data_IF_414105678180
#
_entry.id   IF_414105678180
#
_cell.length_a   1.000
_cell.length_b   1.000
_cell.length_c   1.000
_cell.angle_alpha   90.00
_cell.angle_beta   90.00
_cell.angle_gamma   90.00
#
_symmetry.space_group_name_H-M   'P 1'
#
loop_
_entity.id
_entity.type
_entity.pdbx_description
1 polymer ?
#
# COMPACT_ATOMS: atom_id res chain seq x y z
N UNK A 1 4.69 -8.73 -27.87
CA UNK A 1 6.30 -8.35 -27.26
C UNK A 1 6.10 -7.32 -26.19
N UNK A 2 6.57 -7.44 -24.79
CA UNK A 2 6.36 -6.52 -24.29
C UNK A 2 6.77 -5.35 -24.32
N UNK A 3 8.16 -4.70 -24.91
CA UNK A 3 8.34 -3.21 -25.09
C UNK A 3 7.69 -2.55 -26.24
N UNK A 4 6.44 -2.99 -26.95
CA UNK A 4 6.33 -2.22 -28.53
C UNK A 4 5.60 -0.78 -28.28
N UNK A 5 5.23 -0.29 -26.74
CA UNK A 5 5.15 1.14 -26.64
C UNK A 5 6.43 2.05 -26.56
N UNK A 6 7.44 1.92 -26.90
CA UNK A 6 8.93 2.48 -26.88
C UNK A 6 8.27 3.59 -28.12
N UNK A 7 9.09 4.50 -27.94
CA UNK A 7 9.17 5.86 -28.16
C UNK A 7 10.74 6.37 -28.22
N UNK A 8 11.10 6.50 -29.59
CA UNK A 8 12.62 7.00 -29.54
C UNK A 8 13.10 8.21 -31.00
N UNK A 9 13.69 9.07 -30.51
CA UNK A 9 14.01 9.40 -31.76
C UNK A 9 15.08 8.69 -32.77
N UNK A 10 15.60 8.22 -32.41
CA UNK A 10 16.41 7.02 -33.06
C UNK A 10 15.56 6.05 -34.20
N UNK A 11 14.22 5.52 -33.30
CA UNK A 11 13.10 5.06 -33.79
C UNK A 11 12.21 5.11 -35.03
N UNK A 12 11.32 6.78 -34.35
CA UNK A 12 10.45 7.22 -34.63
C UNK A 12 10.44 7.35 -36.23
N UNK A 13 11.93 7.80 -36.92
CA UNK A 13 11.66 8.24 -38.63
C UNK A 13 11.19 6.71 -39.19
N UNK A 14 11.25 5.90 -38.45
CA UNK A 14 11.22 4.07 -39.22
C UNK A 14 9.59 4.12 -38.93
N UNK A 15 9.03 4.71 -38.04
CA UNK A 15 7.24 4.83 -37.84
C UNK A 15 6.27 4.77 -39.04
N UNK A 16 5.42 4.58 -39.27
CA UNK A 16 4.26 4.86 -39.89
C UNK A 16 2.84 5.10 -39.46
N UNK A 17 2.22 5.09 -39.92
CA UNK A 17 0.54 5.28 -39.28
C UNK A 17 0.02 4.07 -38.43
N UNK A 18 0.53 2.82 -38.73
CA UNK A 18 0.75 1.54 -38.60
C UNK A 18 1.60 0.98 -37.69
N UNK A 19 2.60 1.35 -37.52
CA UNK A 19 3.88 0.76 -36.65
C UNK A 19 4.89 1.14 -37.37
N UNK A 20 5.76 0.03 -37.32
CA UNK A 20 7.02 0.55 -38.51
C UNK A 20 7.02 -0.49 -39.65
N UNK A 21 7.06 0.56 -40.55
CA UNK A 21 7.24 0.98 -41.93
C UNK A 21 8.37 0.23 -42.45
N UNK A 22 7.74 -1.32 -43.64
CA UNK A 22 8.64 -1.89 -44.09
C UNK A 22 9.08 -1.29 -45.30
N UNK A 23 8.85 -0.13 -46.05
CA UNK A 23 9.57 0.33 -47.46
C UNK A 23 10.39 1.33 -46.32
N UNK A 24 10.46 1.67 -45.02
CA UNK A 24 11.48 3.08 -44.75
C UNK A 24 12.55 1.79 -44.07
N UNK A 25 11.97 0.66 -43.32
CA UNK A 25 13.12 -0.30 -42.90
C UNK A 25 14.41 -1.14 -44.28
N UNK A 26 13.58 -0.69 -45.31
CA UNK A 26 14.71 -1.23 -46.46
C UNK A 26 14.75 -0.31 -46.44
N UNK A 27 15.04 0.92 -47.16
CA UNK A 27 15.71 1.88 -47.75
C UNK A 27 16.30 3.21 -46.92
N UNK A 28 15.73 3.72 -45.59
CA UNK A 28 16.04 5.09 -44.99
C UNK A 28 16.85 4.65 -43.82
N UNK A 29 17.20 3.31 -42.99
CA UNK A 29 17.52 3.34 -42.08
C UNK A 29 19.10 4.04 -42.33
N UNK A 30 19.71 5.06 -41.02
CA UNK A 30 20.80 5.79 -41.10
C UNK A 30 21.98 5.70 -40.60
N UNK A 31 22.95 5.73 -40.82
CA UNK A 31 24.16 4.98 -40.14
C UNK A 31 24.30 5.39 -38.23
N UNK A 32 23.58 6.80 -38.27
CA UNK A 32 23.67 7.34 -36.94
C UNK A 32 22.70 6.70 -35.65
N UNK A 33 21.60 6.09 -36.73
CA UNK A 33 20.87 5.15 -36.25
C UNK A 33 20.97 4.18 -35.51
N UNK A 34 21.82 2.92 -36.56
CA UNK A 34 22.60 1.88 -36.26
C UNK A 34 23.37 2.29 -34.97
N UNK A 35 24.41 3.15 -35.36
CA UNK A 35 25.20 3.48 -34.20
C UNK A 35 24.65 3.58 -32.56
N UNK A 36 23.92 4.22 -32.63
CA UNK A 36 22.38 4.49 -31.65
C UNK A 36 21.84 3.38 -31.04
N UNK A 37 21.40 2.71 -32.19
CA UNK A 37 20.50 0.70 -31.43
C UNK A 37 22.22 0.38 -31.06
N UNK A 38 23.23 -0.07 -31.73
CA UNK A 38 24.60 -0.52 -31.34
C UNK A 38 25.05 -0.29 -29.83
N UNK A 39 24.93 1.64 -29.70
CA UNK A 39 25.28 1.58 -28.43
C UNK A 39 24.26 1.33 -27.22
N UNK A 40 22.68 1.69 -27.40
CA UNK A 40 22.16 1.27 -26.42
C UNK A 40 21.84 -0.38 -26.06
N UNK A 41 21.99 -0.96 -27.15
CA UNK A 41 21.66 -2.77 -26.89
C UNK A 41 23.69 -3.53 -25.94
N UNK A 42 24.65 -2.90 -26.67
CA UNK A 42 25.92 -2.87 -25.55
C UNK A 42 25.58 -2.31 -23.81
N UNK A 43 24.78 -1.08 -23.82
CA UNK A 43 25.04 -0.31 -22.63
C UNK A 43 23.72 -0.36 -21.85
N UNK A 44 23.13 -1.93 -21.86
CA UNK A 44 21.90 -2.04 -21.42
C UNK A 44 21.99 -2.10 -19.87
N UNK A 45 21.02 -1.79 -18.98
CA UNK A 45 20.79 -1.18 -17.62
C UNK A 45 21.03 -2.53 -16.65
N UNK A 46 22.03 -3.30 -16.95
CA UNK A 46 22.24 -4.85 -16.48
C UNK A 46 23.74 -4.62 -15.91
N UNK A 47 23.39 -5.12 -14.29
CA UNK A 47 25.02 -4.99 -13.63
C UNK A 47 25.06 -5.57 -12.53
N UNK A 48 26.08 -5.65 -11.53
CA UNK A 48 26.16 -6.19 -10.37
C UNK A 48 26.99 -5.15 -9.48
N UNK A 49 26.61 -5.47 -8.17
CA UNK A 49 26.74 -4.61 -6.94
C UNK A 49 28.13 -4.22 -6.93
N UNK A 50 29.50 -4.81 -7.46
CA UNK A 50 30.47 -4.23 -7.64
C UNK A 50 31.05 -3.85 -9.24
N UNK A 51 30.23 -3.48 -10.05
CA UNK A 51 29.44 -2.84 -10.82
C UNK A 51 30.55 -3.53 -12.16
N UNK A 52 30.29 -4.59 -12.18
CA UNK A 52 30.61 -5.43 -13.48
C UNK A 52 29.22 -5.38 -14.43
N UNK A 53 29.59 -5.13 -15.67
CA UNK A 53 28.54 -4.58 -16.44
C UNK A 53 28.23 -5.92 -17.26
N UNK A 54 26.84 -6.38 -17.42
CA UNK A 54 26.48 -7.55 -18.19
C UNK A 54 25.35 -7.80 -17.48
N UNK A 55 25.33 -9.64 -17.81
CA UNK A 55 24.53 -10.49 -17.25
C UNK A 55 25.03 -11.01 -15.97
N UNK A 56 24.17 -11.90 -15.10
CA UNK A 56 24.45 -12.56 -14.34
C UNK A 56 26.11 -13.32 -14.09
N UNK A 57 25.91 -13.67 -15.11
CA UNK A 57 26.93 -15.09 -15.54
C UNK A 57 28.03 -14.48 -16.17
N UNK A 58 28.04 -12.84 -16.56
CA UNK A 58 29.36 -12.15 -17.29
C UNK A 58 30.76 -12.87 -16.26
N UNK A 59 31.69 -12.59 -17.05
CA UNK A 59 33.00 -12.31 -16.45
C UNK A 59 33.47 -11.10 -16.02
N UNK A 60 34.35 -10.95 -15.32
CA UNK A 60 34.57 -9.46 -14.44
C UNK A 60 35.47 -8.49 -15.86
N UNK A 61 35.10 -8.19 -16.77
CA UNK A 61 35.43 -7.45 -18.00
C UNK A 61 35.11 -5.93 -18.01
N UNK A 62 33.97 -5.45 -17.86
CA UNK A 62 33.32 -4.23 -18.19
C UNK A 62 33.42 -3.46 -16.56
N UNK A 63 33.45 -2.24 -16.49
CA UNK A 63 32.73 -1.62 -15.58
C UNK A 63 32.54 -0.93 -15.66
N UNK A 64 30.71 -1.10 -15.65
CA UNK A 64 29.71 -0.50 -15.97
C UNK A 64 28.57 -0.89 -15.00
N UNK A 65 27.48 -0.24 -14.49
CA UNK A 65 26.48 -0.34 -14.00
C UNK A 65 25.51 1.43 -14.75
N UNK A 66 24.85 0.65 -15.35
CA UNK A 66 23.92 2.35 -15.36
C UNK A 66 23.22 3.30 -14.36
N UNK A 67 23.70 4.46 -14.46
CA UNK A 67 22.41 5.61 -13.57
C UNK A 67 21.35 5.57 -13.12
N UNK A 68 20.62 4.79 -14.43
CA UNK A 68 18.88 4.70 -14.44
C UNK A 68 18.58 3.47 -13.01
N UNK A 69 19.45 2.61 -12.97
CA UNK A 69 19.73 1.47 -12.12
C UNK A 69 19.83 2.08 -10.53
N UNK A 70 21.07 2.78 -10.05
CA UNK A 70 21.48 3.11 -9.18
C UNK A 70 20.15 4.52 -8.89
N UNK A 71 19.71 4.80 -9.43
CA UNK A 71 18.54 6.27 -9.30
C UNK A 71 17.71 5.47 -8.95
N UNK A 72 16.48 4.39 -9.64
CA UNK A 72 15.76 3.62 -9.08
C UNK A 72 15.81 3.26 -7.97
N UNK A 73 16.59 1.94 -7.74
CA UNK A 73 16.70 1.29 -6.31
C UNK A 73 16.98 1.83 -5.38
N UNK A 74 17.88 3.10 -5.43
CA UNK A 74 18.31 4.03 -3.96
C UNK A 74 16.86 4.92 -3.65
N UNK A 75 16.38 5.67 -4.87
CA UNK A 75 14.50 6.04 -4.37
C UNK A 75 13.61 5.02 -3.92
N UNK A 76 13.67 3.84 -4.87
CA UNK A 76 12.53 2.95 -4.24
C UNK A 76 13.06 2.36 -2.69
N UNK A 77 14.18 2.19 -2.73
CA UNK A 77 14.54 1.67 -1.00
C UNK A 77 13.85 2.82 -0.13
N UNK A 78 14.43 4.23 -0.51
CA UNK A 78 14.24 5.45 0.55
C UNK A 78 12.67 5.54 0.05
N UNK A 79 11.68 5.59 -0.63
CA UNK A 79 10.04 5.88 -0.81
C UNK A 79 9.63 4.83 0.16
N UNK A 80 10.48 3.46 0.02
CA UNK A 80 9.41 2.51 1.02
C UNK A 80 10.09 3.04 2.62
N UNK A 81 11.29 3.49 2.71
CA UNK A 81 11.56 3.70 4.12
C UNK A 81 10.67 5.33 4.59
N UNK A 82 10.29 6.25 3.83
CA UNK A 82 9.49 7.11 3.91
C UNK A 82 8.10 6.76 4.15
N UNK A 83 7.53 5.36 3.53
CA UNK A 83 6.53 4.97 3.87
C UNK A 83 5.94 4.91 5.03
N UNK A 84 6.73 3.58 5.67
CA UNK A 84 7.14 3.12 6.80
C UNK A 84 7.14 3.72 7.94
N UNK A 85 7.76 5.25 7.87
CA UNK A 85 7.97 6.53 8.58
C UNK A 85 6.81 7.03 8.92
N UNK A 86 6.34 7.54 7.24
CA UNK A 86 4.94 8.12 7.48
C UNK A 86 3.80 7.82 8.47
N UNK A 87 3.30 5.65 8.46
CA UNK A 87 2.79 5.13 9.07
C UNK A 87 2.83 5.22 10.69
N UNK A 88 4.83 4.98 10.80
CA UNK A 88 5.03 5.35 12.32
C UNK A 88 4.69 6.95 12.60
N UNK A 89 4.76 7.43 12.27
CA UNK A 89 4.62 9.26 12.71
C UNK A 89 3.43 9.58 13.05
N UNK A 90 2.36 9.10 12.05
CA UNK A 90 0.96 9.13 11.78
C UNK A 90 0.07 7.81 12.48
N UNK A 91 0.15 7.22 12.80
CA UNK A 91 0.04 6.36 13.80
C UNK A 91 -0.16 7.02 15.48
N UNK A 92 1.73 7.10 15.83
CA UNK A 92 1.69 8.02 17.30
C UNK A 92 1.21 9.67 16.89
N UNK A 93 1.36 10.29 16.19
CA UNK A 93 0.78 11.23 15.71
C UNK A 93 -0.94 11.38 16.67
N UNK A 94 -1.65 10.45 16.01
CA UNK A 94 -3.16 10.32 16.76
C UNK A 94 -2.87 9.65 18.10
N UNK A 95 -2.17 8.68 18.30
CA UNK A 95 -2.50 8.64 19.89
C UNK A 95 -1.89 9.28 20.49
N UNK A 96 -1.33 10.12 20.32
CA UNK A 96 -0.50 11.02 21.06
C UNK A 96 -1.71 12.49 21.27
N UNK A 97 -2.32 12.72 20.16
CA UNK A 97 -3.59 13.41 19.89
C UNK A 97 -4.84 12.73 20.97
N UNK A 98 -5.10 11.40 20.62
CA UNK A 98 -5.71 10.61 21.97
C UNK A 98 -5.38 10.57 23.18
N UNK A 99 -4.05 10.85 23.13
CA UNK A 99 -3.50 10.90 25.13
C UNK A 99 -3.32 9.43 25.63
N UNK A 100 -2.93 8.30 24.64
CA UNK A 100 -2.64 6.99 24.80
C UNK A 100 -1.47 6.90 24.55
N UNK A 101 -0.65 7.17 24.16
CA UNK A 101 0.67 7.12 23.22
C UNK A 101 1.77 6.65 23.97
N UNK A 102 1.72 6.77 25.60
CA UNK A 102 2.46 6.02 26.40
C UNK A 102 1.97 4.96 26.64
N UNK A 103 0.78 4.49 26.70
CA UNK A 103 0.15 3.27 27.44
C UNK A 103 -0.98 3.23 27.25
N UNK A 104 -1.69 2.29 28.00
CA UNK A 104 -3.20 2.12 28.86
C UNK A 104 -3.09 2.56 30.24
N UNK A 105 -4.09 3.73 30.58
CA UNK A 105 -4.41 3.60 31.93
C UNK A 105 -4.94 2.56 32.71
N UNK A 106 -4.47 2.19 33.48
CA UNK A 106 -5.10 0.57 34.60
C UNK A 106 -6.30 1.44 35.19
N UNK A 107 -6.07 2.32 35.65
CA UNK A 107 -7.76 2.48 36.42
C UNK A 107 -9.00 2.53 35.22
N UNK A 108 -8.53 2.84 33.77
CA UNK A 108 -9.34 2.92 32.94
C UNK A 108 -9.23 2.36 31.91
N UNK A 109 -9.19 1.02 31.36
CA UNK A 109 -8.95 -0.14 30.31
C UNK A 109 -10.26 0.20 30.10
N UNK A 110 -10.15 0.81 28.63
CA UNK A 110 -10.98 0.92 28.15
C UNK A 110 -12.37 -0.24 27.64
N UNK A 111 -11.67 -1.59 27.02
CA UNK A 111 -12.05 -2.71 26.95
C UNK A 111 -12.53 -3.71 27.68
N UNK A 112 -12.37 -3.40 29.45
CA UNK A 112 -12.74 -3.75 30.50
C UNK A 112 -14.49 -2.82 30.62
N UNK A 113 -15.02 -1.57 30.08
CA UNK A 113 -15.88 -1.00 30.33
C UNK A 113 -16.54 -1.18 29.14
N UNK A 114 -16.56 -1.31 28.04
CA UNK A 114 -17.61 -1.78 26.59
C UNK A 114 -18.03 -3.36 26.81
N UNK A 115 -17.71 -3.86 27.77
CA UNK A 115 -18.80 -5.39 27.94
C UNK A 115 -19.34 -5.39 29.13
N UNK A 116 -19.07 -4.38 30.13
CA UNK A 116 -20.14 -3.79 30.99
C UNK A 116 -21.52 -2.84 30.57
N UNK A 117 -20.91 -2.54 29.60
CA UNK A 117 -21.77 -1.10 29.09
C UNK A 117 -22.87 -2.17 28.13
N UNK A 118 -22.21 -2.87 27.39
CA UNK A 118 -23.12 -3.83 26.36
C UNK A 118 -24.02 -4.45 27.50
N UNK A 119 -23.42 -4.91 28.19
CA UNK A 119 -24.62 -5.73 29.65
C UNK A 119 -25.75 -5.05 30.05
N UNK A 120 -25.22 -3.52 30.39
CA UNK A 120 -26.40 -2.73 30.61
C UNK A 120 -27.43 -2.73 29.72
N UNK A 121 -26.71 -2.38 28.74
CA UNK A 121 -27.59 -2.19 27.41
C UNK A 121 -28.60 -2.82 27.18
N UNK A 122 -27.92 -4.78 27.26
CA UNK A 122 -28.66 -5.48 27.03
C UNK A 122 -29.87 -6.15 28.08
N UNK A 123 -29.82 -5.07 29.20
CA UNK A 123 -30.29 -5.40 30.31
C UNK A 123 -31.53 -4.14 30.23
N UNK A 124 -30.96 -3.19 30.20
CA UNK A 124 -32.10 -1.94 29.91
C UNK A 124 -33.10 -2.79 28.58
N UNK A 125 -32.65 -3.20 27.37
CA UNK A 125 -33.26 -3.39 26.27
C UNK A 125 -34.49 -4.86 26.83
N UNK A 126 -33.97 -5.84 27.77
CA UNK A 126 -34.26 -6.46 28.60
C UNK A 126 -35.98 -6.25 29.69
N UNK A 127 -35.80 -4.95 30.31
CA UNK A 127 -36.48 -3.98 31.39
C UNK A 127 -37.68 -3.55 30.71
N UNK A 128 -37.37 -2.66 29.39
CA UNK A 128 -38.32 -2.49 27.93
C UNK A 128 -38.83 -3.02 27.64
N UNK A 129 -38.53 -4.37 27.00
CA UNK A 129 -39.39 -5.43 26.45
C UNK A 129 -39.97 -5.75 27.88
N UNK A 130 -40.02 -6.43 28.94
CA UNK A 130 -41.18 -6.60 30.19
C UNK A 130 -41.80 -5.42 30.06
N UNK A 131 -41.87 -4.19 30.39
CA UNK A 131 -43.08 -2.74 30.79
C UNK A 131 -43.44 -2.61 29.21
N UNK A 132 -42.72 -3.01 27.92
CA UNK A 132 -44.15 -3.03 27.01
C UNK A 132 -45.02 -4.09 26.98
N UNK A 133 -44.92 -5.56 27.73
CA UNK A 133 -45.56 -6.67 27.75
C UNK A 133 -46.75 -6.26 28.97
N UNK A 134 -46.59 -5.49 29.56
CA UNK A 134 -48.02 -5.34 31.07
C UNK A 134 -48.69 -4.29 30.46
N UNK A 135 -50.29 -4.75 30.51
CA UNK A 135 -51.43 -4.00 30.20
C UNK A 135 -50.86 -2.43 31.03
N UNK A 136 -51.05 -1.66 30.33
CA UNK A 136 -51.10 -0.14 31.19
C UNK A 136 -52.17 0.01 32.04
N UNK A 137 -51.36 -0.10 33.13
CA UNK A 137 -52.00 -0.08 34.37
C UNK A 137 -51.68 -0.82 35.79
N UNK A 138 -50.44 -2.16 35.37
CA UNK A 138 -50.09 -2.79 36.28
C UNK A 138 -48.86 -2.36 36.40
N UNK A 139 -48.62 -1.85 37.63
CA UNK A 139 -47.04 -1.75 38.25
C UNK A 139 -46.30 -2.94 38.73
N UNK A 140 -45.18 -3.09 38.59
CA UNK A 140 -44.16 -4.14 38.18
C UNK A 140 -44.45 -4.74 40.39
N UNK A 141 -44.25 -3.37 40.96
CA UNK A 141 -44.14 -3.62 42.83
C UNK A 141 -45.36 -4.45 43.37
N UNK A 142 -46.50 -4.24 42.54
CA UNK A 142 -47.52 -4.95 43.35
C UNK A 142 -47.58 -6.44 42.84
N UNK A 143 -47.66 -7.21 42.10
CA UNK A 143 -46.63 -8.33 41.52
C UNK A 143 -45.86 -9.10 42.55
N UNK A 144 -44.71 -8.69 43.16
CA UNK A 144 -43.70 -8.70 44.14
C UNK A 144 -43.98 -8.87 45.68
N UNK A 145 -44.88 -8.30 45.52
CA UNK A 145 -45.62 -7.78 46.93
C UNK A 145 -46.14 -9.43 47.55
N UNK A 146 -47.29 -10.21 46.41
CA UNK A 146 -47.82 -11.14 46.68
C UNK A 146 -47.18 -12.49 46.62
N UNK A 147 -46.07 -12.13 46.12
CA UNK A 147 -45.12 -13.84 46.23
C UNK A 147 -44.34 -14.09 47.26
N UNK A 148 -44.01 -12.68 47.98
CA UNK A 148 -43.54 -12.47 49.24
C UNK A 148 -44.03 -13.02 50.55
N UNK A 149 -45.32 -12.69 50.42
CA UNK A 149 -46.53 -13.11 51.17
C UNK A 149 -47.43 -14.99 51.27
N UNK A 150 -46.66 -15.48 50.65
CA UNK A 150 -47.11 -16.91 50.82
C UNK A 150 -46.11 -18.09 51.59
#
# INVERSE_FOLDING_TARGET
MRFWDLRAPWLEPLRGPNGLDLSRLKKDIQPWQERRFAKYMTHAPLGSLNSVGGVATEINAVNYVSPRSWLATSHFVLGFFFFVGYLWHAGRARAAAAGFEKGIDRDFEHILGIWVEDLKLESQKRQSRRENWLPSGLSVSILVEVEVRR
#
